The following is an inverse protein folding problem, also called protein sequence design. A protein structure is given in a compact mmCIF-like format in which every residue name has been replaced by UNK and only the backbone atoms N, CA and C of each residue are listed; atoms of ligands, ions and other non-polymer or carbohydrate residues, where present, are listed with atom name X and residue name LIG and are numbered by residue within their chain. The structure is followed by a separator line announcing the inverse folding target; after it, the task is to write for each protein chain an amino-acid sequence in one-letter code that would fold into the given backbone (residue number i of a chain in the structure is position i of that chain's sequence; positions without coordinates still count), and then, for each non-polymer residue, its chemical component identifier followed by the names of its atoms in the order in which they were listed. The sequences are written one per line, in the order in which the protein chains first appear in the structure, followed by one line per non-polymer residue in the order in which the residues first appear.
data_IF_582089536184
#
_entry.id   IF_582089536184
#
_cell.length_a   1.000
_cell.length_b   1.000
_cell.length_c   1.000
_cell.angle_alpha   90.00
_cell.angle_beta   90.00
_cell.angle_gamma   90.00
#
_symmetry.space_group_name_H-M   'P 1'
#
loop_
_entity.id
_entity.type
_entity.pdbx_description
1 polymer ?
#
# COMPACT_ATOMS: atom_id res chain seq x y z
N UNK A 1 -29.98 -35.35 5.34
CA UNK A 1 -30.45 -34.84 4.31
C UNK A 1 -29.25 -33.82 4.51
N UNK A 2 -27.96 -34.02 4.01
CA UNK A 2 -26.28 -32.94 4.38
C UNK A 2 -27.06 -32.08 2.89
N UNK A 3 -26.65 -30.65 3.19
CA UNK A 3 -26.46 -29.78 2.19
C UNK A 3 -24.99 -28.96 3.06
N UNK A 4 -23.99 -29.30 2.73
CA UNK A 4 -22.71 -28.53 2.61
C UNK A 4 -23.18 -27.23 1.96
N UNK A 5 -23.33 -26.18 1.81
CA UNK A 5 -23.15 -24.90 1.12
C UNK A 5 -21.73 -24.71 1.88
N UNK A 6 -21.00 -25.33 0.52
CA UNK A 6 -19.24 -24.98 0.71
C UNK A 6 -19.51 -23.78 0.03
N UNK A 7 -19.46 -22.45 1.32
CA UNK A 7 -18.84 -20.79 1.04
C UNK A 7 -17.17 -21.29 -0.03
N UNK A 8 -17.31 -20.99 -1.12
CA UNK A 8 -16.03 -21.09 -1.69
C UNK A 8 -15.04 -19.62 -0.79
N UNK A 9 -14.02 -20.18 -0.11
CA UNK A 9 -13.14 -19.25 0.64
C UNK A 9 -12.95 -18.29 0.02
N UNK A 10 -13.13 -17.38 -0.82
CA UNK A 10 -12.67 -16.55 -1.11
C UNK A 10 -11.08 -16.03 -0.78
N UNK A 11 -10.33 -16.53 -1.36
CA UNK A 11 -8.78 -16.35 -0.50
C UNK A 11 -8.60 -14.99 -0.56
N UNK A 12 -8.19 -13.68 0.91
CA UNK A 12 -8.62 -12.80 0.84
C UNK A 12 -7.11 -11.59 0.15
N UNK A 13 -6.79 -11.93 -0.73
CA UNK A 13 -5.64 -11.79 -1.31
C UNK A 13 -6.34 -11.67 -2.70
N UNK A 14 -5.54 -10.68 -3.62
CA UNK A 14 -5.82 -10.79 -4.97
C UNK A 14 -4.49 -11.47 -5.93
N UNK A 15 -4.96 -12.77 -6.33
CA UNK A 15 -4.20 -13.39 -6.63
C UNK A 15 -4.62 -13.77 -8.31
N UNK A 16 -4.69 -12.60 -9.31
CA UNK A 16 -5.39 -12.61 -10.29
C UNK A 16 -4.28 -12.21 -11.13
N UNK A 17 -4.00 -12.92 -12.16
CA UNK A 17 -2.72 -13.57 -13.03
C UNK A 17 -1.37 -13.84 -12.57
N UNK A 18 -1.18 -14.57 -11.57
CA UNK A 18 -0.13 -14.70 -10.66
C UNK A 18 0.29 -16.09 -11.42
N UNK A 19 1.15 -16.65 -10.65
CA UNK A 19 2.12 -18.00 -11.45
C UNK A 19 1.90 -18.47 -10.17
N UNK A 20 1.53 -19.94 -10.46
CA UNK A 20 0.58 -20.68 -9.72
C UNK A 20 1.62 -20.54 -8.10
N UNK A 21 2.75 -20.66 -7.93
CA UNK A 21 4.17 -20.99 -7.43
C UNK A 21 4.14 -19.89 -6.07
N UNK A 22 3.61 -18.70 -6.96
CA UNK A 22 3.71 -17.63 -6.27
C UNK A 22 2.01 -17.44 -5.63
N UNK A 23 0.94 -17.84 -6.17
CA UNK A 23 0.07 -18.24 -5.06
C UNK A 23 0.03 -19.08 -4.35
N UNK A 24 0.93 -19.87 -4.01
CA UNK A 24 0.77 -20.77 -3.08
C UNK A 24 1.83 -19.99 -1.90
N UNK A 25 3.41 -19.28 -2.31
CA UNK A 25 3.32 -18.91 -1.66
C UNK A 25 3.00 -17.66 -0.22
N UNK A 26 2.33 -16.79 -1.16
CA UNK A 26 1.25 -15.85 -0.88
C UNK A 26 0.35 -16.65 0.42
N UNK A 27 -0.71 -17.60 -0.14
CA UNK A 27 -1.58 -18.12 0.53
C UNK A 27 -0.59 -18.43 2.02
N UNK A 28 0.39 -19.17 1.76
CA UNK A 28 1.44 -19.52 3.15
C UNK A 28 1.61 -18.34 3.98
N UNK A 29 2.77 -17.56 3.79
CA UNK A 29 2.55 -16.57 4.04
C UNK A 29 1.57 -15.39 4.94
N UNK A 30 0.49 -15.74 4.57
CA UNK A 30 -0.72 -15.02 4.88
C UNK A 30 -1.27 -15.81 6.21
N UNK A 31 -1.47 -17.55 5.77
CA UNK A 31 -1.67 -18.39 7.16
C UNK A 31 -0.90 -18.55 8.16
N UNK A 32 0.63 -18.41 7.83
CA UNK A 32 1.69 -18.29 9.14
C UNK A 32 1.33 -17.32 9.58
N UNK A 33 1.02 -15.82 8.84
CA UNK A 33 0.84 -14.25 9.74
C UNK A 33 -0.42 -14.34 10.18
N UNK A 34 -1.70 -14.98 9.94
CA UNK A 34 -2.57 -14.70 10.91
C UNK A 34 -2.55 -16.05 12.11
N UNK A 35 -1.81 -17.20 11.74
CA UNK A 35 -1.92 -17.93 13.33
C UNK A 35 -0.86 -17.29 14.04
N UNK A 36 -0.19 -16.69 13.53
CA UNK A 36 1.09 -16.54 14.35
C UNK A 36 1.16 -14.94 14.31
N UNK A 37 0.22 -13.94 15.18
CA UNK A 37 0.45 -12.61 14.74
C UNK A 37 1.72 -11.73 15.53
N UNK A 38 2.42 -12.51 16.57
CA UNK A 38 3.43 -11.98 16.53
C UNK A 38 4.57 -12.30 16.10
N UNK A 39 4.67 -13.40 15.21
CA UNK A 39 5.86 -13.78 14.35
C UNK A 39 6.14 -12.46 13.21
N UNK A 40 7.93 -13.16 13.43
CA UNK A 40 8.59 -11.28 12.45
C UNK A 40 8.78 -12.17 11.18
N UNK A 41 8.82 -11.76 10.06
CA UNK A 41 9.32 -12.58 8.52
C UNK A 41 10.87 -12.07 8.57
N UNK A 42 11.55 -13.00 8.60
CA UNK A 42 12.93 -12.80 8.55
C UNK A 42 13.85 -13.07 7.26
N UNK A 43 13.25 -13.94 6.46
CA UNK A 43 13.47 -14.00 4.80
C UNK A 43 12.57 -13.96 3.67
N UNK A 44 12.86 -13.11 3.37
CA UNK A 44 11.70 -12.39 2.37
C UNK A 44 12.57 -12.01 1.13
N UNK A 45 13.53 -11.41 1.24
CA UNK A 45 14.19 -11.13 0.02
C UNK A 45 14.16 -11.33 -1.13
N UNK A 46 14.69 -12.88 -0.77
CA UNK A 46 15.28 -14.21 -1.87
C UNK A 46 13.33 -14.16 -2.65
N UNK A 47 12.47 -13.97 -2.11
CA UNK A 47 11.14 -14.39 -2.64
C UNK A 47 11.01 -13.06 -3.21
N UNK A 48 11.45 -11.96 -3.05
CA UNK A 48 11.05 -10.94 -4.14
C UNK A 48 11.57 -10.84 -5.87
N UNK A 49 12.90 -11.46 -5.30
CA UNK A 49 13.89 -11.59 -6.98
C UNK A 49 13.18 -13.16 -7.49
N UNK A 50 12.54 -14.02 -6.85
CA UNK A 50 12.18 -15.19 -7.77
C UNK A 50 11.81 -14.98 -9.27
N UNK A 51 12.07 -15.47 -10.45
CA UNK A 51 11.51 -15.46 -11.60
C UNK A 51 10.07 -14.83 -11.39
N UNK A 52 9.31 -15.94 -10.82
CA UNK A 52 8.01 -15.91 -11.05
C UNK A 52 7.34 -15.11 -10.49
N UNK A 53 7.98 -14.24 -9.67
CA UNK A 53 7.51 -13.13 -8.61
C UNK A 53 7.71 -11.84 -9.47
N UNK A 54 9.00 -11.66 -10.14
CA UNK A 54 9.33 -10.31 -10.95
C UNK A 54 8.31 -10.36 -12.41
N UNK A 55 8.00 -11.73 -13.14
CA UNK A 55 7.59 -11.94 -14.04
C UNK A 55 5.54 -11.27 -13.75
N UNK A 56 5.34 -11.75 -12.93
CA UNK A 56 4.05 -11.79 -12.41
C UNK A 56 4.11 -10.49 -11.85
N UNK A 57 4.91 -9.69 -11.23
CA UNK A 57 4.86 -8.06 -11.05
C UNK A 57 5.22 -7.03 -12.47
N UNK A 58 6.36 -7.62 -13.07
CA UNK A 58 6.00 -6.78 -14.90
C UNK A 58 4.71 -7.06 -15.40
N UNK A 59 3.82 -8.27 -15.19
CA UNK A 59 2.91 -8.45 -15.99
C UNK A 59 1.64 -7.48 -15.38
N UNK A 60 1.97 -7.16 -14.00
CA UNK A 60 0.65 -6.33 -13.38
C UNK A 60 1.01 -4.85 -13.58
N UNK A 61 2.88 -4.37 -13.65
CA UNK A 61 2.76 -2.80 -13.87
C UNK A 61 2.42 -2.45 -15.52
N UNK A 62 3.07 -3.61 -16.30
CA UNK A 62 2.51 -3.65 -17.42
C UNK A 62 0.55 -3.46 -17.86
N UNK A 63 0.24 -4.34 -17.42
CA UNK A 63 -1.76 -4.11 -17.45
C UNK A 63 -1.82 -2.90 -16.48
N UNK A 64 -1.12 -2.35 -15.54
CA UNK A 64 -1.30 -0.72 -14.99
C UNK A 64 -1.31 0.35 -15.60
N UNK A 65 -0.33 0.39 -16.84
CA UNK A 65 0.07 0.99 -17.78
C UNK A 65 0.65 2.10 -16.87
N UNK A 66 0.80 3.84 -17.69
CA UNK A 66 1.13 4.42 -17.10
C UNK A 66 2.61 5.19 -17.51
N UNK A 67 3.04 6.64 -17.83
CA UNK A 67 4.03 6.68 -18.34
C UNK A 67 5.20 5.94 -18.12
N UNK A 68 6.23 6.40 -18.88
CA UNK A 68 8.00 6.33 -18.37
C UNK A 68 8.22 7.13 -17.46
N UNK A 69 9.23 6.72 -16.38
CA UNK A 69 9.85 7.44 -15.19
C UNK A 69 11.03 8.64 -15.88
N UNK A 70 11.79 8.98 -14.97
CA UNK A 70 12.85 10.16 -15.40
C UNK A 70 13.46 9.69 -16.75
N UNK A 71 13.77 8.08 -16.30
CA UNK A 71 14.73 7.60 -17.51
C UNK A 71 14.19 7.66 -19.17
N UNK A 72 12.86 7.75 -19.41
CA UNK A 72 12.23 7.78 -20.45
C UNK A 72 11.61 7.09 -20.77
N UNK A 73 12.37 5.25 -20.66
CA UNK A 73 11.92 4.01 -20.88
C UNK A 73 10.64 3.51 -20.92
N UNK A 74 10.10 3.36 -21.88
CA UNK A 74 8.67 2.21 -21.93
C UNK A 74 8.59 1.12 -22.19
N UNK A 75 7.25 0.74 -21.86
CA UNK A 75 7.65 -0.66 -22.21
C UNK A 75 7.15 -1.25 -23.45
N UNK A 76 7.49 -0.35 -24.61
CA UNK A 76 7.54 -0.82 -25.86
C UNK A 76 8.76 -0.74 -26.11
N UNK A 77 9.78 0.10 -25.89
CA UNK A 77 11.55 0.05 -25.83
C UNK A 77 11.79 -1.17 -25.20
N UNK A 78 11.55 -1.93 -23.48
CA UNK A 78 12.14 -2.99 -23.16
C UNK A 78 11.41 -4.03 -23.98
N UNK A 79 10.30 -4.26 -24.36
CA UNK A 79 9.95 -5.57 -25.60
C UNK A 79 10.43 -4.97 -27.23
N UNK A 80 10.78 -4.46 -27.57
CA UNK A 80 12.10 -4.06 -28.47
C UNK A 80 13.61 -4.63 -27.97
N UNK A 81 14.24 -4.76 -26.62
CA UNK A 81 15.37 -5.06 -26.52
C UNK A 81 15.36 -6.47 -27.45
N UNK A 82 16.60 -6.90 -27.65
CA UNK A 82 17.01 -8.38 -28.20
C UNK A 82 16.33 -9.45 -27.33
N UNK A 83 16.21 -10.03 -25.93
CA UNK A 83 16.09 -10.69 -25.24
C UNK A 83 14.77 -10.17 -24.48
N UNK A 84 13.78 -9.10 -25.07
CA UNK A 84 12.66 -8.39 -24.81
C UNK A 84 12.72 -7.86 -23.03
N UNK A 85 11.49 -8.59 -22.35
CA UNK A 85 11.27 -8.65 -21.23
C UNK A 85 12.23 -9.56 -20.50
N UNK A 86 12.30 -10.54 -21.02
CA UNK A 86 13.09 -11.27 -20.03
C UNK A 86 14.37 -11.04 -19.52
N UNK A 87 15.03 -10.59 -21.15
CA UNK A 87 16.25 -10.34 -20.54
C UNK A 87 16.56 -8.86 -19.67
N UNK A 88 15.20 -8.12 -19.78
CA UNK A 88 15.23 -6.95 -18.25
C UNK A 88 14.92 -7.77 -17.20
N UNK A 89 14.08 -8.62 -16.99
CA UNK A 89 13.83 -9.27 -15.90
C UNK A 89 15.34 -10.21 -15.26
N UNK A 90 15.61 -10.97 -16.14
CA UNK A 90 16.87 -11.68 -15.73
C UNK A 90 18.18 -10.66 -15.11
N UNK A 91 18.55 -9.40 -15.80
CA UNK A 91 19.02 -8.55 -15.48
C UNK A 91 18.98 -8.10 -13.74
N UNK A 92 17.50 -7.65 -13.88
CA UNK A 92 17.04 -6.73 -12.83
C UNK A 92 16.96 -8.00 -11.41
N UNK A 93 16.64 -9.24 -11.75
CA UNK A 93 17.33 -10.36 -10.75
C UNK A 93 18.43 -10.58 -10.07
N UNK A 94 19.44 -9.94 -11.17
CA UNK A 94 20.46 -10.31 -11.24
C UNK A 94 21.58 -9.41 -10.30
N UNK A 95 20.73 -8.19 -10.50
CA UNK A 95 21.43 -6.52 -9.43
C UNK A 95 20.58 -7.15 -8.28
N UNK A 96 19.37 -7.37 -8.40
CA UNK A 96 18.41 -7.35 -6.40
C UNK A 96 19.37 -8.92 -5.97
N UNK A 97 19.78 -9.82 -6.34
CA UNK A 97 20.57 -11.20 -6.16
C UNK A 97 22.31 -10.55 -5.60
N UNK A 98 22.68 -9.83 -6.24
CA UNK A 98 24.32 -9.00 -5.88
C UNK A 98 24.43 -7.83 -5.14
N UNK A 99 22.74 -7.34 -4.75
CA UNK A 99 22.10 -5.81 -3.90
C UNK A 99 23.36 -4.99 -4.49
N UNK A 100 23.13 -4.80 -6.04
CA UNK A 100 23.15 -4.06 -6.85
C UNK A 100 22.38 -2.98 -7.38
N UNK A 101 20.98 -3.06 -7.04
CA UNK A 101 20.20 -2.44 -7.27
C UNK A 101 19.80 -1.07 -6.67
N UNK A 102 19.33 0.02 -7.06
CA UNK A 102 19.41 1.53 -6.16
C UNK A 102 17.76 1.76 -7.24
N UNK A 103 17.32 2.93 -6.17
CA UNK A 103 16.37 3.23 -6.94
C UNK A 103 16.71 4.41 -7.41
N UNK A 104 15.73 4.77 -8.93
CA UNK A 104 15.94 5.84 -9.28
C UNK A 104 15.46 7.18 -8.81
N UNK A 105 15.60 8.47 -9.00
CA UNK A 105 14.73 9.41 -8.65
C UNK A 105 13.43 9.56 -9.58
N UNK A 106 12.20 9.65 -8.79
CA UNK A 106 10.98 10.09 -8.81
C UNK A 106 10.41 11.16 -9.72
N UNK A 107 10.02 11.13 -11.42
CA UNK A 107 9.81 12.59 -12.04
C UNK A 107 8.05 12.76 -11.69
N UNK A 108 8.36 13.42 -11.18
CA UNK A 108 6.97 14.84 -10.92
C UNK A 108 6.14 14.71 -12.38
N UNK A 109 5.03 14.50 -11.94
CA UNK A 109 4.04 14.79 -12.65
C UNK A 109 2.38 15.32 -12.02
N UNK A 110 2.32 16.73 -12.45
CA UNK A 110 0.97 17.57 -12.03
C UNK A 110 -0.50 17.07 -12.98
N UNK A 111 -1.53 16.39 -11.91
CA UNK A 111 -2.53 15.81 -12.52
C UNK A 111 -3.98 17.20 -11.62
N UNK A 112 -4.58 17.49 -12.65
CA UNK A 112 -5.71 18.41 -12.30
C UNK A 112 -6.73 17.89 -11.32
N UNK A 113 -6.92 18.29 -10.11
CA UNK A 113 -8.20 18.16 -9.41
C UNK A 113 -9.43 18.82 -9.32
N UNK A 114 -10.32 18.05 -9.63
CA UNK A 114 -11.70 18.75 -9.59
C UNK A 114 -12.08 20.27 -9.36
N UNK A 115 -11.06 20.04 -7.74
CA UNK A 115 -11.20 22.12 -7.08
C UNK A 115 -10.17 22.92 -7.55
N UNK A 116 -9.47 22.38 -8.88
CA UNK A 116 -8.80 23.39 -9.25
C UNK A 116 -7.58 23.32 -9.09
N UNK A 117 -7.05 22.75 -8.00
CA UNK A 117 -5.69 22.84 -7.70
C UNK A 117 -5.05 21.34 -7.90
N UNK A 118 -3.70 21.59 -7.93
CA UNK A 118 -2.87 20.05 -9.28
C UNK A 118 -2.71 19.19 -7.70
N UNK A 119 -2.68 18.04 -8.11
CA UNK A 119 -2.49 16.99 -7.32
C UNK A 119 -1.27 16.25 -7.71
N UNK A 120 0.25 16.42 -7.01
CA UNK A 120 1.74 16.42 -7.34
C UNK A 120 1.59 14.70 -7.58
N UNK A 121 2.23 13.93 -8.79
CA UNK A 121 2.22 12.76 -8.11
C UNK A 121 3.98 12.56 -8.72
N UNK A 122 4.41 11.67 -8.48
CA UNK A 122 6.01 10.89 -8.21
C UNK A 122 5.65 9.52 -9.10
N UNK A 123 6.18 9.55 -10.28
CA UNK A 123 6.13 8.55 -11.75
C UNK A 123 7.59 7.39 -11.07
N UNK A 124 7.50 6.79 -10.54
CA UNK A 124 9.25 6.07 -10.68
C UNK A 124 9.12 5.38 -12.09
N UNK A 125 10.57 5.06 -12.26
CA UNK A 125 10.87 3.82 -13.63
C UNK A 125 10.17 3.12 -13.71
N UNK A 126 9.64 2.41 -14.93
CA UNK A 126 9.84 0.82 -14.81
C UNK A 126 10.06 -0.53 -14.19
N UNK A 127 11.34 0.34 -14.06
CA UNK A 127 12.33 -0.88 -13.72
C UNK A 127 11.98 -0.64 -11.69
N UNK A 128 12.10 0.28 -11.15
CA UNK A 128 11.36 0.11 -9.77
C UNK A 128 10.07 -0.13 -9.39
N UNK A 129 9.17 0.66 -10.56
CA UNK A 129 7.47 0.09 -10.27
C UNK A 129 7.43 -1.39 -10.04
N UNK A 130 8.48 -2.18 -11.14
CA UNK A 130 8.67 -3.92 -10.87
C UNK A 130 9.21 -4.39 -9.92
N UNK A 131 9.84 -3.92 -9.08
CA UNK A 131 10.70 -3.93 -7.61
C UNK A 131 9.64 -4.02 -6.59
N UNK A 132 8.92 -2.53 -6.45
CA UNK A 132 7.75 -2.22 -6.05
C UNK A 132 6.90 -3.47 -5.80
N UNK A 133 6.46 -3.67 -7.10
CA UNK A 133 5.23 -4.44 -7.41
C UNK A 133 5.58 -6.63 -6.94
N UNK A 134 6.81 -6.52 -7.11
CA UNK A 134 7.50 -7.29 -6.70
C UNK A 134 7.01 -7.74 -5.04
N UNK A 135 7.67 -6.46 -4.31
CA UNK A 135 7.89 -6.37 -2.71
C UNK A 135 6.64 -6.47 -2.42
N UNK A 136 5.81 -5.78 -2.89
CA UNK A 136 4.40 -5.86 -2.95
C UNK A 136 3.61 -7.08 -2.68
N UNK A 137 4.04 -7.61 -3.87
CA UNK A 137 3.59 -9.20 -3.78
C UNK A 137 3.76 -10.20 -2.74
N UNK A 138 5.12 -10.08 -2.01
CA UNK A 138 5.52 -10.78 -1.02
C UNK A 138 5.03 -9.99 0.40
N UNK A 139 4.77 -8.82 0.61
CA UNK A 139 4.49 -8.38 1.75
C UNK A 139 3.04 -8.09 1.81
N UNK A 140 2.05 -7.61 0.70
CA UNK A 140 1.01 -7.96 1.05
C UNK A 140 -0.34 -8.85 2.23
N UNK A 141 0.50 -10.23 1.68
CA UNK A 141 -0.34 -11.48 2.77
C UNK A 141 -0.13 -11.23 3.76
N UNK A 142 0.92 -10.57 4.37
CA UNK A 142 1.47 -10.95 5.80
C UNK A 142 0.58 -9.66 6.16
N UNK A 143 0.43 -8.33 5.80
CA UNK A 143 -0.09 -7.20 6.59
C UNK A 143 -1.61 -6.92 6.08
N UNK A 144 -2.31 -8.12 5.27
CA UNK A 144 -3.50 -8.21 5.21
C UNK A 144 -3.85 -9.49 6.18
N UNK A 145 -3.19 -9.91 6.41
CA UNK A 145 -3.81 -10.99 7.83
C UNK A 145 -4.06 -10.19 8.70
N UNK A 146 -3.25 -9.20 9.11
CA UNK A 146 -3.69 -8.06 10.46
C UNK A 146 -4.26 -6.93 10.01
N UNK A 147 -4.73 -6.18 8.79
CA UNK A 147 -5.53 -5.12 8.70
C UNK A 147 -7.27 -5.88 9.26
N UNK A 148 -7.65 -4.26 9.91
CA UNK A 148 -8.95 -4.64 10.39
C UNK A 148 -10.01 -4.82 9.33
N UNK A 149 -11.13 -5.09 9.59
CA UNK A 149 -12.30 -4.90 8.60
C UNK A 149 -12.81 -3.51 8.03
N UNK A 150 -12.56 -2.19 9.72
CA UNK A 150 -13.05 -1.26 9.25
C UNK A 150 -12.21 -0.32 8.08
N UNK A 151 -10.81 -1.18 7.57
CA UNK A 151 -10.14 -0.03 6.81
C UNK A 151 -10.59 -1.10 5.48
N UNK A 152 -10.73 -0.34 4.23
CA UNK A 152 -11.54 -0.52 2.86
C UNK A 152 -10.64 -0.45 1.37
N UNK A 153 -10.11 1.14 1.54
CA UNK A 153 -8.73 1.59 0.84
C UNK A 153 -7.98 0.50 0.33
N UNK A 154 -7.40 0.72 -1.47
CA UNK A 154 -6.79 -0.07 -1.94
C UNK A 154 -6.26 -1.55 -1.09
N UNK A 155 -7.05 -2.28 -0.65
CA UNK A 155 -7.08 -3.38 -0.23
C UNK A 155 -7.74 -5.01 -1.29
N UNK A 156 -7.20 -5.73 -1.52
CA UNK A 156 -7.74 -6.75 -2.14
C UNK A 156 -9.39 -7.29 -1.93
N UNK A 157 -10.18 -7.28 -3.03
CA UNK A 157 -11.41 -7.69 -2.86
C UNK A 157 -12.47 -6.65 -1.87
N UNK A 158 -11.83 -5.43 -1.50
CA UNK A 158 -12.81 -4.52 -0.73
C UNK A 158 -12.74 -3.00 -1.72
N UNK A 159 -13.67 -1.99 -1.90
CA UNK A 159 -14.20 -1.08 -2.20
C UNK A 159 -14.55 -0.21 -1.96
N UNK A 160 -14.63 0.92 -2.15
CA UNK A 160 -15.43 1.69 -1.90
C UNK A 160 -17.17 1.63 -1.49
N UNK A 161 -17.44 0.53 -2.58
CA UNK A 161 -18.88 0.69 -2.36
C UNK A 161 -19.05 -0.60 -1.36
N UNK A 162 -18.09 -1.39 -0.89
CA UNK A 162 -18.18 -1.89 0.35
C UNK A 162 -18.16 -1.05 1.34
N UNK A 163 -17.24 0.01 1.35
CA UNK A 163 -17.58 0.68 2.66
C UNK A 163 -18.86 1.45 2.79
N UNK A 164 -19.50 2.05 1.63
CA UNK A 164 -20.27 2.68 1.59
C UNK A 164 -21.87 2.13 2.34
N UNK A 165 -21.76 0.52 2.01
CA UNK A 165 -22.63 -0.51 2.06
C UNK A 165 -22.60 -0.58 3.84
N UNK A 166 -21.37 -0.94 4.48
CA UNK A 166 -21.24 -0.74 5.89
C UNK A 166 -21.75 0.32 6.52
N UNK A 167 -21.83 1.53 5.53
CA UNK A 167 -21.78 3.11 6.64
C UNK A 167 -23.48 2.91 6.38
N UNK A 168 -23.81 2.80 5.34
CA UNK A 168 -25.72 2.24 5.19
C UNK A 168 -26.26 1.04 6.43
N UNK A 169 -25.69 0.06 6.23
CA UNK A 169 -26.20 -0.79 6.89
C UNK A 169 -26.24 -0.28 8.87
N UNK A 170 -24.74 0.24 9.41
CA UNK A 170 -24.71 0.67 10.28
C UNK A 170 -26.05 1.69 10.72
N UNK A 171 -26.13 2.98 9.81
CA UNK A 171 -27.23 4.27 9.49
C UNK A 171 -28.72 3.47 9.57
N UNK A 172 -28.99 2.42 9.31
CA UNK A 172 -30.31 1.51 9.13
C UNK A 172 -30.58 1.12 10.71
N UNK A 173 -29.24 0.40 11.46
CA UNK A 173 -29.65 0.38 12.95
C UNK A 173 -29.39 1.52 14.21
N UNK A 174 -29.58 2.71 13.64
CA UNK A 174 -29.66 3.32 14.41
C UNK A 174 -28.47 4.37 14.59
N UNK A 175 -26.98 4.49 13.89
CA UNK A 175 -25.76 4.64 14.10
C UNK A 175 -26.53 6.32 13.16
N UNK A 176 -27.07 7.36 13.67
CA UNK A 176 -26.85 8.32 12.85
C UNK A 176 -26.10 9.12 13.20
N UNK A 177 -25.39 9.67 13.80
CA UNK A 177 -24.08 10.86 14.12
C UNK A 177 -22.87 10.13 13.77
N UNK A 178 -23.06 11.25 12.35
CA UNK A 178 -21.86 10.78 11.72
C UNK A 178 -20.43 11.86 11.92
N UNK A 179 -19.43 11.34 12.19
CA UNK A 179 -18.61 12.29 12.25
C UNK A 179 -17.12 12.14 11.15
N UNK A 180 -16.94 13.13 10.34
CA UNK A 180 -16.35 12.86 9.46
C UNK A 180 -14.77 13.50 9.74
N UNK A 181 -13.79 12.91 9.21
CA UNK A 181 -12.61 13.58 9.38
C UNK A 181 -11.87 13.06 7.59
N UNK A 182 -10.89 13.87 7.58
CA UNK A 182 -9.78 13.94 6.14
C UNK A 182 -8.77 14.25 6.90
N UNK A 183 -7.94 13.64 6.42
CA UNK A 183 -6.26 13.41 7.15
C UNK A 183 -5.85 14.23 5.80
N UNK A 184 -5.68 16.07 5.85
CA UNK A 184 -5.03 16.81 4.56
C UNK A 184 -3.51 16.19 3.95
N UNK A 185 -3.24 15.77 2.76
CA UNK A 185 -1.84 15.83 2.99
C UNK A 185 -1.36 15.02 3.59
N UNK A 186 -1.74 13.84 4.13
CA UNK A 186 -1.49 12.19 4.93
C UNK A 186 -0.57 11.70 4.07
N UNK A 187 -0.24 11.83 2.85
CA UNK A 187 0.66 11.04 2.00
C UNK A 187 2.48 11.33 2.22
N UNK A 188 2.19 12.70 2.07
CA UNK A 188 3.06 13.95 2.17
C UNK A 188 3.90 13.81 3.65
N UNK A 189 2.55 13.52 4.26
CA UNK A 189 3.60 14.24 5.69
C UNK A 189 3.82 12.93 6.97
N UNK A 190 3.52 11.23 5.78
CA UNK A 190 4.32 10.56 7.02
C UNK A 190 5.70 10.20 7.91
N UNK A 191 5.68 10.19 8.97
CA UNK A 191 6.95 10.09 9.72
C UNK A 191 7.51 9.12 9.09
N UNK A 192 8.85 8.94 8.33
CA UNK A 192 9.31 7.68 7.51
C UNK A 192 10.14 7.20 9.46
N UNK A 193 10.14 7.53 9.64
CA UNK A 193 11.23 6.51 10.99
C UNK A 193 10.16 5.71 11.49
N UNK A 194 8.63 6.46 12.07
CA UNK A 194 7.43 5.80 12.40
C UNK A 194 6.92 4.53 11.56
N UNK A 195 6.81 4.70 10.43
CA UNK A 195 6.28 4.06 9.04
C UNK A 195 7.32 2.50 8.93
N UNK A 196 8.87 2.98 9.15
CA UNK A 196 9.59 1.97 9.58
C UNK A 196 9.71 1.11 10.78
N UNK A 197 9.28 1.91 11.69
CA UNK A 197 9.08 1.28 13.00
C UNK A 197 7.64 0.27 12.40
N UNK A 198 6.47 0.55 11.87
CA UNK A 198 5.49 -0.33 12.17
C UNK A 198 5.67 -1.33 10.80
N UNK A 199 6.46 -1.37 9.18
CA UNK A 199 6.96 -2.07 9.21
C UNK A 199 7.83 -3.19 10.26
N UNK A 200 8.77 -3.12 10.97
CA UNK A 200 9.64 -3.68 11.76
C UNK A 200 8.66 -4.62 12.74
N UNK A 201 7.72 -4.49 13.00
CA UNK A 201 6.26 -5.07 13.75
C UNK A 201 6.43 -6.45 12.93
N UNK A 202 6.49 -6.67 11.83
CA UNK A 202 6.51 -8.16 11.36
C UNK A 202 6.95 -8.53 10.52
N UNK A 203 8.26 -7.73 9.69
CA UNK A 203 9.59 -8.20 8.71
C UNK A 203 10.57 -7.12 9.50
N UNK A 204 11.59 -8.36 9.64
CA UNK A 204 12.88 -7.89 10.21
C UNK A 204 14.19 -8.35 8.98
N UNK A 205 13.77 -8.88 7.87
CA UNK A 205 14.28 -8.96 6.83
C UNK A 205 15.58 -7.78 6.59
N UNK A 206 16.46 -7.30 6.41
CA UNK A 206 17.47 -6.05 6.49
C UNK A 206 17.07 -5.54 4.60
N UNK A 207 17.32 -7.00 4.04
CA UNK A 207 17.11 -6.24 2.84
C UNK A 207 16.30 -5.63 2.14
N UNK A 208 14.73 -6.36 2.70
CA UNK A 208 13.26 -5.74 2.31
C UNK A 208 13.16 -4.29 3.22
N UNK A 209 13.88 -4.62 4.25
CA UNK A 209 13.46 -2.71 4.88
C UNK A 209 14.23 -2.13 3.88
N UNK A 210 15.71 -1.99 3.74
CA UNK A 210 16.29 -1.35 3.00
C UNK A 210 15.49 -0.84 1.69
N UNK A 211 15.37 -2.31 0.86
CA UNK A 211 14.56 -1.67 -0.40
C UNK A 211 13.76 -0.64 0.19
N UNK A 212 12.53 -0.94 0.94
CA UNK A 212 11.62 0.14 0.97
C UNK A 212 11.94 1.94 1.57
N UNK A 213 13.01 1.73 2.28
CA UNK A 213 14.14 3.05 2.85
C UNK A 213 14.66 3.17 1.54
N UNK A 214 14.84 2.99 0.30
CA UNK A 214 15.15 3.65 -0.56
C UNK A 214 14.62 4.11 -1.17
N UNK A 215 13.39 3.92 -1.78
CA UNK A 215 12.02 4.36 -2.45
C UNK A 215 11.83 5.22 -1.86
N UNK A 216 11.62 5.35 -0.39
CA UNK A 216 11.19 6.70 0.74
C UNK A 216 12.00 7.91 0.38
N UNK A 217 13.49 7.08 0.13
CA UNK A 217 14.69 8.08 0.27
C UNK A 217 14.92 8.60 -1.07
N UNK A 218 14.41 8.52 -2.49
CA UNK A 218 14.30 8.46 -3.33
C UNK A 218 14.20 9.89 -3.58
N UNK A 219 14.73 10.95 -4.35
CA UNK A 219 14.78 12.37 -4.62
C UNK A 219 13.85 12.50 -5.57
N UNK A 220 12.75 13.71 -5.87
CA UNK A 220 11.86 13.59 -6.69
C UNK A 220 12.43 14.73 -7.64
N UNK A 221 12.12 14.62 -9.21
CA UNK A 221 12.84 15.54 -9.68
C UNK A 221 11.63 16.30 -10.63
N UNK A 222 11.58 17.39 -10.39
CA UNK A 222 10.41 18.18 -11.28
C UNK A 222 11.51 18.92 -12.58
N UNK A 223 10.47 18.36 -13.87
CA UNK A 223 11.17 19.02 -15.29
C UNK A 223 10.52 20.54 -14.96
N UNK A 224 12.22 21.07 -15.91
CA UNK A 224 11.59 22.56 -15.66
C UNK A 224 11.89 23.10 -17.58
N UNK A 225 10.85 23.75 -17.73
CA UNK A 225 10.86 24.12 -18.75
C UNK A 225 11.70 24.90 -19.61
N UNK A 226 12.16 25.57 -18.72
CA UNK A 226 13.45 26.55 -18.92
C UNK A 226 15.12 25.79 -18.55
N UNK A 227 14.92 25.01 -18.70
CA UNK A 227 15.92 24.25 -18.44
C UNK A 227 16.85 24.18 -16.81
N UNK A 228 16.80 23.20 -16.27
CA UNK A 228 17.58 22.83 -14.88
C UNK A 228 16.44 22.19 -14.17
N UNK A 229 16.78 20.65 -13.89
CA UNK A 229 15.70 19.84 -12.85
C UNK A 229 15.57 20.21 -11.63
N UNK A 230 14.87 20.72 -11.13
CA UNK A 230 14.89 20.76 -9.72
C UNK A 230 14.56 19.08 -8.61
N UNK A 231 15.34 19.34 -8.26
CA UNK A 231 15.55 17.82 -7.60
C UNK A 231 15.60 17.84 -5.93
N UNK A 232 13.73 17.66 -5.61
CA UNK A 232 13.88 17.58 -4.44
C UNK A 232 14.04 16.57 -3.31
N UNK A 233 14.85 16.62 -2.14
CA UNK A 233 14.55 15.53 -1.19
C UNK A 233 13.68 15.13 -0.41
N UNK A 234 13.04 14.12 -0.23
CA UNK A 234 12.08 13.44 0.80
C UNK A 234 12.26 13.78 1.89
N UNK A 235 11.84 14.90 2.90
CA UNK A 235 12.10 14.43 4.04
C UNK A 235 10.77 14.15 5.14
N UNK A 236 9.81 13.44 4.63
CA UNK A 236 9.00 13.27 4.82
C UNK A 236 7.98 12.54 3.75
N UNK A 237 7.11 11.86 4.41
CA UNK A 237 5.75 11.18 3.06
C UNK A 237 6.69 9.66 2.31
N UNK A 238 5.78 9.08 2.06
CA UNK A 238 5.64 8.24 0.52
C UNK A 238 5.23 9.18 -0.82
N UNK A 239 6.11 8.70 -1.65
CA UNK A 239 6.14 9.19 -3.06
C UNK A 239 4.97 8.94 -3.42
N UNK A 240 3.82 9.96 -3.60
CA UNK A 240 2.53 9.60 -4.40
C UNK A 240 2.27 8.89 -5.59
N UNK A 241 1.56 7.77 -6.06
CA UNK A 241 2.37 6.86 -7.45
C UNK A 241 3.44 5.94 -7.71
N UNK A 242 4.08 5.79 -6.18
CA UNK A 242 5.04 4.90 -5.83
C UNK A 242 4.00 3.28 -5.84
N UNK A 243 4.02 2.30 -6.39
CA UNK A 243 3.24 0.82 -6.37
C UNK A 243 3.19 0.36 -4.95
N UNK A 244 4.20 0.72 -3.95
CA UNK A 244 3.80 0.46 -3.03
C UNK A 244 3.49 1.10 -1.53
N UNK A 245 2.64 2.18 -2.29
CA UNK A 245 2.64 3.40 -1.29
C UNK A 245 1.70 3.23 -0.67
N UNK A 246 0.48 2.81 -1.12
CA UNK A 246 -0.85 2.39 -0.80
C UNK A 246 -0.71 1.52 0.52
N UNK A 247 -0.16 0.66 0.01
CA UNK A 247 0.51 -0.44 1.77
C UNK A 247 0.97 -0.10 2.61
N UNK A 248 2.29 0.23 2.32
CA UNK A 248 2.98 1.58 3.16
C UNK A 248 1.94 2.81 4.07
N UNK A 249 0.79 3.10 3.65
CA UNK A 249 -0.31 4.23 3.65
C UNK A 249 -0.85 3.64 5.13
N UNK A 250 -1.49 2.57 4.18
CA UNK A 250 -2.36 1.45 5.02
C UNK A 250 -1.67 1.18 6.45
N UNK A 251 -1.18 0.52 5.89
CA UNK A 251 -0.23 -0.27 7.01
C UNK A 251 0.18 1.00 8.44
N UNK A 252 0.82 2.58 8.28
CA UNK A 252 0.65 3.86 8.84
C UNK A 252 -0.47 3.75 9.55
N UNK A 253 -1.49 3.64 9.12
CA UNK A 253 -2.97 4.15 9.33
C UNK A 253 -3.76 2.98 10.36
N UNK A 254 -3.33 1.55 10.32
CA UNK A 254 -3.38 0.03 11.00
C UNK A 254 -2.81 0.80 12.34
N UNK A 255 -1.94 1.47 12.67
CA UNK A 255 -2.20 1.66 14.27
C UNK A 255 -3.43 2.95 15.04
N UNK A 256 -3.52 3.42 13.97
CA UNK A 256 -4.94 4.28 14.07
C UNK A 256 -6.48 3.41 14.19
N UNK A 257 -6.34 2.32 13.42
CA UNK A 257 -7.10 1.20 13.39
C UNK A 257 -7.41 0.58 14.65
N UNK A 258 -6.65 0.09 15.13
CA UNK A 258 -5.68 -0.82 16.06
C UNK A 258 -6.03 0.11 17.28
N UNK A 259 -5.94 1.49 17.58
CA UNK A 259 -6.15 2.32 18.80
C UNK A 259 -7.63 2.17 18.74
N UNK A 260 -8.60 2.56 17.80
CA UNK A 260 -9.61 2.18 17.58
C UNK A 260 -10.07 1.41 18.25
N UNK A 261 -10.24 0.52 17.62
CA UNK A 261 -10.88 -1.28 18.31
C UNK A 261 -10.07 -1.69 19.45
N UNK A 262 -8.92 -1.15 20.34
CA UNK A 262 -8.67 -1.35 21.35
C UNK A 262 -9.50 -1.26 22.85
N UNK A 263 -8.79 -1.72 23.81
CA UNK A 263 -10.36 -2.08 25.44
C UNK A 263 -10.58 -0.83 25.11
N UNK A 264 -9.86 0.38 25.36
CA UNK A 264 -9.91 1.67 25.88
C UNK A 264 -10.34 2.62 24.84
N UNK A 265 -10.32 2.11 23.51
CA UNK A 265 -10.98 2.63 22.08
C UNK A 265 -12.18 3.57 22.04
N UNK A 266 -12.74 4.07 21.66
CA UNK A 266 -13.63 4.39 21.07
C UNK A 266 -14.96 3.32 20.56
N UNK A 267 -14.59 2.17 19.80
CA UNK A 267 -15.00 1.14 19.71
C UNK A 267 -16.07 1.00 20.29
N UNK A 268 -15.23 0.63 21.68
CA UNK A 268 -16.03 -0.52 23.21
C UNK A 268 -16.49 1.03 24.46
N UNK A 269 -15.84 2.14 24.25
CA UNK A 269 -16.31 2.62 25.24
C UNK A 269 -17.14 3.72 24.61
N UNK A 270 -17.38 3.58 23.30
CA UNK A 270 -18.33 4.77 23.13
C UNK A 270 -19.24 4.44 21.83
N UNK A 271 -19.45 2.74 21.94
CA UNK A 271 -20.09 2.07 21.10
C UNK A 271 -19.70 2.93 19.42
N UNK A 272 -18.63 3.04 19.27
CA UNK A 272 -18.72 4.08 17.77
C UNK A 272 -18.05 2.65 16.93
N UNK A 273 -18.51 3.24 15.99
CA UNK A 273 -18.25 2.46 14.53
C UNK A 273 -16.97 3.14 13.38
N UNK A 274 -16.51 2.98 13.20
CA UNK A 274 -15.02 3.49 12.26
C UNK A 274 -15.27 2.37 10.59
N UNK A 275 -15.51 3.33 9.88
CA UNK A 275 -15.21 2.83 8.62
C UNK A 275 -14.38 3.99 7.71
N UNK A 276 -13.18 3.57 7.19
CA UNK A 276 -11.83 4.58 6.06
C UNK A 276 -11.79 3.97 5.11
N UNK A 277 -11.84 4.71 4.16
CA UNK A 277 -11.12 4.67 2.89
C UNK A 277 -9.80 5.14 2.48
N UNK A 278 -8.60 4.56 2.63
CA UNK A 278 -7.58 4.96 2.68
C UNK A 278 -7.48 6.05 3.91
N UNK A 279 -7.11 7.50 3.97
CA UNK A 279 -6.58 8.98 4.28
C UNK A 279 -8.71 9.18 4.61
N UNK A 280 -9.04 8.72 4.06
CA UNK A 280 -10.55 9.12 4.12
C UNK A 280 -11.65 8.63 5.33
N UNK A 281 -12.13 9.18 6.53
CA UNK A 281 -12.51 7.75 7.51
C UNK A 281 -14.10 8.96 7.81
N UNK A 282 -14.79 8.02 8.34
CA UNK A 282 -16.41 8.49 9.20
C UNK A 282 -16.34 7.11 10.01
N UNK A 283 -16.11 8.02 11.42
CA UNK A 283 -17.12 7.45 12.72
C UNK A 283 -17.86 8.00 12.84
N UNK A 284 -19.21 6.58 13.05
CA UNK A 284 -20.75 6.63 13.26
C UNK A 284 -20.81 6.61 15.00
N UNK A 285 -22.03 7.00 15.45
CA UNK A 285 -22.44 6.84 16.73
C UNK A 285 -23.88 6.75 16.74
N UNK A 286 -24.59 6.13 17.65
CA UNK A 286 -25.61 6.41 17.83
C UNK A 286 -26.20 7.26 19.42
N UNK A 287 -25.54 8.07 19.88
CA UNK A 287 -25.49 9.35 20.13
C UNK A 287 -24.39 10.11 19.49
N UNK A 288 -24.82 11.79 20.37
CA UNK A 288 -24.16 12.69 19.68
C UNK A 288 -22.61 12.69 20.92
N UNK A 289 -21.62 12.57 20.78
CA UNK A 289 -20.52 12.13 21.45
C UNK A 289 -18.94 13.49 21.35
N UNK A 290 -19.23 14.33 21.93
CA UNK A 290 -18.18 15.85 21.98
C UNK A 290 -16.93 15.41 22.03
N UNK A 291 -16.82 13.84 23.00
CA UNK A 291 -15.18 13.37 23.36
C UNK A 291 -14.55 12.79 21.82
N UNK A 292 -15.40 12.41 20.84
CA UNK A 292 -15.17 11.63 19.52
C UNK A 292 -14.49 13.07 18.53
N UNK A 293 -15.08 13.79 18.97
CA UNK A 293 -14.27 15.14 17.93
C UNK A 293 -13.41 15.42 18.25
N UNK A 294 -12.64 15.00 20.04
CA UNK A 294 -11.88 15.43 20.30
C UNK A 294 -10.69 14.12 20.16
N UNK A 295 -10.93 13.08 20.05
CA UNK A 295 -10.28 12.21 19.72
C UNK A 295 -9.76 11.96 18.39
N UNK A 296 -10.29 12.37 17.13
CA UNK A 296 -10.26 12.65 16.06
C UNK A 296 -9.53 13.63 16.00
N UNK A 297 -9.18 14.76 16.08
CA UNK A 297 -8.50 16.22 16.39
C UNK A 297 -7.49 15.84 16.69
N UNK A 298 -6.59 14.66 17.79
CA UNK A 298 -5.91 14.55 18.47
C UNK A 298 -4.87 13.62 17.26
N UNK A 299 -6.07 12.66 16.58
CA UNK A 299 -4.91 11.84 15.78
C UNK A 299 -4.72 12.61 14.54
N UNK A 300 -5.38 13.48 14.11
CA UNK A 300 -4.93 14.31 12.93
C UNK A 300 -3.55 14.86 13.14
N UNK A 301 -3.13 14.92 14.44
CA UNK A 301 -1.87 16.17 14.56
C UNK A 301 -0.60 15.47 14.79
N UNK A 302 -1.09 13.63 14.77
CA UNK A 302 0.48 12.86 15.11
C UNK A 302 0.61 11.85 13.76
#
# INVERSE_FOLDING_TARGET
METSTTEESKTPLNNEGLAEKLVSLRSKLYEKAKKEPNYRFYALYDRIYRTDTLFSAYQRVKRNGGSAGIDGVSFKEIESLEMGHVGFLLQLQKELQEKKYRASPVKRVYIPKSNGKLRPLGIPTIRDRVVQMATLLILEPIFEADFLDCSYGFRPNRSAHNALGEIRGKVEIGYRFIYDADLEGYFDSIPRENLMLCLKKRVTDRSVLKLISLWLESPIVEPNEKGGDKTTKTGKGTPQGGVISPLLSNLYLHYFDKVFHGKGGPYHTMNARLVRYADDFVVLAKYEILELKRFMFQVDRN
#
